data_IF_646665102126
#
_entry.id   IF_646665102126
#
_cell.length_a   1.000
_cell.length_b   1.000
_cell.length_c   1.000
_cell.angle_alpha   90.00
_cell.angle_beta   90.00
_cell.angle_gamma   90.00
#
_symmetry.space_group_name_H-M   'P 1'
#
loop_
_entity.id
_entity.type
_entity.pdbx_description
1 polymer ?
#
# COMPACT_ATOMS: atom_id res chain seq x y z
N UNK A 1 39.18 0.07 30.80
CA UNK A 1 38.27 -0.74 30.09
C UNK A 1 37.13 -0.30 29.18
N UNK A 2 36.98 0.05 28.27
CA UNK A 2 36.10 0.62 27.43
C UNK A 2 34.85 -0.53 28.07
N UNK A 3 33.72 0.05 28.44
CA UNK A 3 32.34 -0.35 28.25
C UNK A 3 31.59 -0.62 27.08
N UNK A 4 31.63 -2.28 26.68
CA UNK A 4 30.93 -2.08 25.47
C UNK A 4 29.61 -1.45 25.94
N UNK A 5 28.65 -0.73 25.11
CA UNK A 5 27.15 -0.44 25.52
C UNK A 5 26.87 -1.36 23.91
N UNK A 6 25.94 -2.60 24.55
CA UNK A 6 25.52 -3.09 23.49
C UNK A 6 24.12 -2.93 22.86
N UNK A 7 23.80 -1.66 22.22
CA UNK A 7 22.52 -1.48 22.45
C UNK A 7 21.44 -2.67 21.49
N UNK A 8 20.50 -2.85 21.84
CA UNK A 8 19.61 -3.93 21.27
C UNK A 8 18.19 -3.31 20.23
N UNK A 9 18.38 -3.54 19.48
CA UNK A 9 17.68 -3.04 18.33
C UNK A 9 16.15 -3.65 18.02
N UNK A 10 15.68 -5.08 18.25
CA UNK A 10 14.83 -5.67 18.26
C UNK A 10 13.51 -5.22 18.11
N UNK A 11 13.16 -4.21 18.92
CA UNK A 11 12.12 -3.93 19.13
C UNK A 11 11.68 -2.55 18.14
N UNK A 12 12.78 -2.08 17.10
CA UNK A 12 12.48 -1.16 16.17
C UNK A 12 12.46 -2.29 15.29
N UNK A 13 13.64 -2.82 14.99
CA UNK A 13 13.20 -4.16 13.84
C UNK A 13 11.24 -5.01 13.91
N UNK A 14 11.27 -5.25 15.01
CA UNK A 14 9.92 -6.39 15.27
C UNK A 14 8.94 -4.91 14.81
N UNK A 15 9.20 -3.31 14.90
CA UNK A 15 8.11 -2.43 14.40
C UNK A 15 8.03 -2.13 13.07
N UNK A 16 9.44 -2.02 12.72
CA UNK A 16 9.50 -1.99 10.97
C UNK A 16 9.11 -3.63 10.05
N UNK A 17 9.44 -4.10 10.53
CA UNK A 17 8.41 -5.89 10.16
C UNK A 17 7.05 -5.80 10.10
N UNK A 18 6.49 -5.65 11.33
CA UNK A 18 4.87 -5.17 11.35
C UNK A 18 4.69 -4.29 10.08
N UNK A 19 5.56 -2.70 9.85
CA UNK A 19 4.69 -2.27 9.19
C UNK A 19 5.05 -3.05 7.89
N UNK A 20 5.78 -3.32 7.24
CA UNK A 20 5.91 -3.90 6.10
C UNK A 20 4.57 -4.91 5.94
N UNK A 21 4.62 -5.63 6.58
CA UNK A 21 3.23 -6.78 6.57
C UNK A 21 2.06 -5.92 6.36
N UNK A 22 1.58 -5.44 7.29
CA UNK A 22 0.87 -4.18 7.01
C UNK A 22 0.58 -3.57 5.02
N UNK A 23 1.97 -2.91 5.44
CA UNK A 23 2.01 -2.63 3.44
C UNK A 23 1.76 -3.52 2.51
N UNK A 24 1.73 -4.89 2.58
CA UNK A 24 1.78 -6.04 2.04
C UNK A 24 0.47 -6.17 1.77
N UNK A 25 -0.37 -6.25 2.90
CA UNK A 25 -1.94 -6.57 2.88
C UNK A 25 -2.77 -5.82 2.36
N UNK A 26 -2.08 -4.08 2.51
CA UNK A 26 -3.14 -3.31 2.04
C UNK A 26 -2.72 -3.36 0.60
N UNK A 27 -1.45 -3.51 0.02
CA UNK A 27 -1.45 -4.08 -1.41
C UNK A 27 -2.35 -4.96 -2.14
N UNK A 28 -2.27 -6.23 -1.09
CA UNK A 28 -3.06 -6.87 -1.83
C UNK A 28 -4.34 -6.73 -2.27
N UNK A 29 -5.05 -5.80 -0.86
CA UNK A 29 -6.46 -5.05 -0.64
C UNK A 29 -6.94 -4.27 -2.20
N UNK A 30 -5.92 -3.31 -2.75
CA UNK A 30 -5.87 -2.55 -3.56
C UNK A 30 -5.87 -3.57 -5.01
N UNK A 31 -4.90 -4.38 -4.95
CA UNK A 31 -4.79 -5.52 -6.13
C UNK A 31 -6.34 -5.76 -6.67
N UNK A 32 -6.85 -6.34 -5.27
CA UNK A 32 -8.47 -6.76 -5.70
C UNK A 32 -9.63 -6.19 -6.22
N UNK A 33 -9.32 -4.86 -5.30
CA UNK A 33 -9.81 -3.75 -5.45
C UNK A 33 -9.81 -3.36 -7.61
N UNK A 34 -8.52 -3.19 -7.76
CA UNK A 34 -8.45 -3.14 -9.35
C UNK A 34 -8.85 -4.30 -9.97
N UNK A 35 -9.06 -5.55 -9.79
CA UNK A 35 -9.09 -6.44 -10.88
C UNK A 35 -10.71 -5.84 -11.10
N UNK A 36 -11.50 -6.10 -9.69
CA UNK A 36 -13.09 -5.81 -10.06
C UNK A 36 -13.70 -4.38 -10.90
N UNK A 37 -12.78 -3.50 -10.55
CA UNK A 37 -13.15 -2.22 -11.73
C UNK A 37 -12.27 -2.62 -13.01
N UNK A 38 -11.64 -3.52 -13.32
CA UNK A 38 -11.12 -3.37 -14.99
C UNK A 38 -12.09 -4.53 -15.41
N UNK A 39 -12.95 -5.67 -14.35
CA UNK A 39 -13.65 -6.49 -15.03
C UNK A 39 -15.16 -5.50 -15.42
N UNK A 40 -15.56 -4.44 -14.43
CA UNK A 40 -16.59 -3.09 -14.48
C UNK A 40 -15.93 -2.62 -16.28
N UNK A 41 -14.78 -1.77 -16.00
CA UNK A 41 -14.66 -1.31 -17.35
C UNK A 41 -14.82 -2.19 -18.57
N UNK A 42 -14.66 -3.29 -18.53
CA UNK A 42 -14.35 -4.18 -19.36
C UNK A 42 -15.94 -4.49 -19.87
N UNK A 43 -16.70 -4.94 -19.04
CA UNK A 43 -18.20 -5.18 -18.89
C UNK A 43 -19.07 -3.86 -19.51
N UNK A 44 -18.79 -3.65 -20.17
CA UNK A 44 -19.47 -2.07 -20.68
C UNK A 44 -20.01 -0.72 -20.25
N UNK A 45 -19.63 -0.98 -18.51
CA UNK A 45 -20.12 0.77 -17.94
C UNK A 45 -19.07 1.55 -18.39
N UNK A 46 -20.09 2.89 -19.15
CA UNK A 46 -19.90 3.87 -19.31
C UNK A 46 -18.60 4.74 -18.77
N UNK A 47 -17.30 4.80 -19.38
CA UNK A 47 -15.63 5.09 -18.11
C UNK A 47 -16.10 6.17 -17.73
N UNK A 48 -17.51 6.98 -17.99
CA UNK A 48 -17.88 7.75 -16.71
C UNK A 48 -18.70 7.81 -15.47
N UNK A 49 -18.64 6.43 -15.25
CA UNK A 49 -19.14 5.45 -14.34
C UNK A 49 -18.55 6.38 -12.77
N UNK A 50 -19.18 6.62 -12.20
CA UNK A 50 -18.50 7.51 -10.88
C UNK A 50 -18.95 6.20 -9.77
N UNK A 51 -18.04 6.02 -9.15
CA UNK A 51 -17.90 4.59 -7.72
C UNK A 51 -17.94 5.71 -6.26
N UNK A 52 -18.10 5.56 -5.29
CA UNK A 52 -17.62 6.32 -3.91
C UNK A 52 -16.29 5.22 -3.75
N UNK A 53 -14.90 6.42 -3.54
CA UNK A 53 -14.16 5.49 -3.19
C UNK A 53 -13.92 6.61 -1.48
N UNK A 54 -13.99 5.10 -0.63
CA UNK A 54 -13.84 5.61 0.84
C UNK A 54 -12.49 5.41 1.30
N UNK A 55 -11.87 7.05 1.41
CA UNK A 55 -10.48 7.25 2.20
C UNK A 55 -10.50 7.13 3.58
N UNK A 56 -9.93 6.17 3.80
CA UNK A 56 -9.84 6.42 4.96
C UNK A 56 -8.07 6.61 5.66
N UNK A 57 -7.81 7.25 7.08
CA UNK A 57 -6.69 7.95 7.82
C UNK A 57 -7.30 8.92 8.94
N UNK A 58 -6.75 10.12 9.07
CA UNK A 58 -6.81 11.15 10.36
C UNK A 58 -8.11 11.85 9.81
N UNK A 59 -8.30 11.88 8.27
CA UNK A 59 -9.32 12.58 7.93
C UNK A 59 -10.61 11.01 7.18
N UNK A 60 -11.73 11.11 7.38
CA UNK A 60 -12.64 10.10 7.02
C UNK A 60 -13.03 11.29 5.70
N UNK A 61 -12.97 10.59 4.21
CA UNK A 61 -13.44 11.33 3.23
C UNK A 61 -14.39 10.00 2.24
N UNK A 62 -15.45 10.80 1.24
CA UNK A 62 -15.63 10.28 0.39
C UNK A 62 -15.45 10.56 -0.84
N UNK A 63 -14.88 9.93 -1.99
CA UNK A 63 -14.58 10.80 -3.16
C UNK A 63 -15.35 9.98 -4.52
N UNK A 64 -16.15 10.85 -4.96
CA UNK A 64 -17.11 10.05 -6.49
C UNK A 64 -15.96 10.53 -7.67
N UNK A 65 -15.58 9.46 -8.00
CA UNK A 65 -14.32 9.34 -9.05
C UNK A 65 -14.96 8.19 -10.11
N UNK A 66 -14.23 8.94 -11.29
CA UNK A 66 -14.62 7.97 -12.34
C UNK A 66 -13.65 6.68 -13.22
N UNK A 67 -14.18 5.64 -13.14
CA UNK A 67 -12.96 4.39 -13.35
C UNK A 67 -12.59 4.22 -14.00
N UNK A 68 -12.14 5.50 -14.66
CA UNK A 68 -10.82 5.31 -15.70
C UNK A 68 -9.90 6.23 -15.15
N UNK A 69 -10.17 6.87 -14.21
CA UNK A 69 -8.96 7.65 -13.53
C UNK A 69 -8.30 6.80 -12.11
N UNK A 70 -9.75 6.40 -11.23
CA UNK A 70 -9.35 5.37 -10.38
C UNK A 70 -8.38 4.11 -10.50
N UNK A 71 -8.12 3.67 -11.53
CA UNK A 71 -7.41 2.54 -12.04
C UNK A 71 -6.26 2.76 -11.90
N UNK A 72 -5.84 3.87 -12.49
CA UNK A 72 -4.26 4.33 -12.39
C UNK A 72 -4.04 4.40 -11.08
N UNK A 73 -4.51 5.57 -10.62
CA UNK A 73 -4.59 6.05 -8.55
C UNK A 73 -4.22 4.53 -8.22
N UNK A 74 -5.14 3.66 -8.13
CA UNK A 74 -4.71 2.39 -7.51
C UNK A 74 -2.88 1.86 -7.98
N UNK A 75 -2.96 1.76 -9.00
CA UNK A 75 -1.78 1.45 -9.75
C UNK A 75 -0.82 2.35 -9.13
N UNK A 76 -0.80 3.48 -8.98
CA UNK A 76 0.06 4.01 -8.51
C UNK A 76 0.23 3.94 -7.01
N UNK A 77 -0.77 3.45 -6.42
CA UNK A 77 -0.64 3.19 -5.24
C UNK A 77 0.08 1.93 -4.51
N UNK A 78 -0.16 0.72 -5.56
CA UNK A 78 0.58 0.02 -5.33
C UNK A 78 2.09 -0.18 -5.40
N UNK A 79 2.40 0.68 -6.72
CA UNK A 79 4.71 1.08 -6.58
C UNK A 79 4.89 1.80 -5.59
N UNK A 80 4.38 3.10 -5.19
CA UNK A 80 4.74 3.78 -4.08
C UNK A 80 4.48 2.79 -2.76
N UNK A 81 3.33 2.29 -2.27
CA UNK A 81 3.58 1.00 -1.07
C UNK A 81 4.39 0.41 -1.61
N UNK A 82 4.91 -0.61 -2.46
CA UNK A 82 6.02 -1.59 -2.58
C UNK A 82 7.53 -0.86 -2.71
N UNK A 83 7.51 0.17 -3.59
CA UNK A 83 8.48 0.60 -3.20
C UNK A 83 9.27 1.16 -1.79
N UNK A 84 8.05 1.97 -0.76
CA UNK A 84 8.37 1.79 0.50
C UNK A 84 8.75 0.36 1.60
N UNK A 85 8.08 -0.64 0.81
CA UNK A 85 8.63 -1.64 1.31
C UNK A 85 9.99 -2.13 1.14
N UNK A 86 10.38 -1.62 0.40
CA UNK A 86 12.13 -1.86 0.21
C UNK A 86 12.86 -0.78 0.81
N UNK A 87 12.38 -0.24 0.39
CA UNK A 87 13.19 1.20 1.28
C UNK A 87 13.26 0.41 2.80
N UNK A 88 12.10 0.35 3.61
CA UNK A 88 12.00 -0.34 5.28
C UNK A 88 12.73 -1.47 4.58
N UNK A 89 12.97 -2.35 3.66
CA UNK A 89 13.86 -3.59 4.49
C UNK A 89 15.07 -3.44 3.88
N UNK A 90 15.36 -2.97 2.95
CA UNK A 90 16.83 -2.04 2.93
C UNK A 90 17.43 -1.38 4.27
N UNK A 91 16.66 -0.72 5.18
CA UNK A 91 17.15 -0.25 6.54
C UNK A 91 17.18 -1.36 7.53
N UNK A 92 16.65 -2.54 7.11
CA UNK A 92 16.74 -3.43 8.28
C UNK A 92 17.30 -5.05 7.65
N UNK A 93 18.20 -4.61 6.36
CA UNK A 93 19.24 -5.62 5.89
C UNK A 93 18.49 -7.07 5.20
N UNK A 94 17.18 -6.57 5.31
CA UNK A 94 16.10 -7.91 4.75
C UNK A 94 16.11 -7.84 3.17
N UNK A 95 16.42 -8.85 2.57
CA UNK A 95 16.42 -8.94 1.70
C UNK A 95 15.24 -9.43 0.81
N UNK A 96 14.14 -8.88 -0.08
CA UNK A 96 12.50 -9.22 -0.30
C UNK A 96 12.76 -9.42 -1.60
N UNK A 97 12.11 -10.59 -1.62
CA UNK A 97 11.76 -11.56 -3.13
C UNK A 97 10.33 -10.99 -3.51
#
# INVERSE_FOLDING_TARGET
MPQEITIDFSEQIAKVQTKIARLKDMIHDVRDQKIVLDDIKNNHMPRDTKLELNLGGVLKCSVKINVGTLIPLLEQNIEDNTALIHELAKELGIDIK
#
